data_IF_716188522021
#
_entry.id   IF_716188522021
#
_cell.length_a   1.000
_cell.length_b   1.000
_cell.length_c   1.000
_cell.angle_alpha   90.00
_cell.angle_beta   90.00
_cell.angle_gamma   90.00
#
_symmetry.space_group_name_H-M   'P 1'
#
loop_
_entity.id
_entity.type
_entity.pdbx_description
1 polymer ?
#
# COMPACT_ATOMS: atom_id res chain seq x y z
N UNK A 1 -10.50 -23.53 -28.15
CA UNK A 1 -10.06 -22.45 -27.46
C UNK A 1 -9.26 -22.89 -26.01
N UNK A 2 -8.64 -22.53 -25.43
CA UNK A 2 -7.82 -22.15 -24.04
C UNK A 2 -9.06 -21.53 -23.14
N UNK A 3 -9.59 -22.09 -22.47
CA UNK A 3 -10.44 -21.53 -21.26
C UNK A 3 -9.97 -20.30 -20.42
N UNK A 4 -10.61 -19.18 -20.34
CA UNK A 4 -9.98 -18.02 -19.85
C UNK A 4 -9.72 -18.60 -18.26
N UNK A 5 -8.85 -18.18 -17.92
CA UNK A 5 -8.63 -18.63 -16.29
C UNK A 5 -8.42 -17.46 -15.80
N UNK A 6 -9.05 -17.33 -14.09
CA UNK A 6 -8.79 -16.21 -13.78
C UNK A 6 -8.07 -16.15 -12.06
N UNK A 7 -7.46 -14.87 -11.45
CA UNK A 7 -7.15 -14.51 -10.23
C UNK A 7 -7.79 -13.80 -9.38
N UNK A 8 -8.28 -14.40 -8.79
CA UNK A 8 -9.47 -13.34 -7.62
C UNK A 8 -8.44 -12.86 -6.59
N UNK A 9 -7.94 -11.34 -6.55
CA UNK A 9 -7.46 -10.84 -5.37
C UNK A 9 -8.56 -10.34 -4.17
N UNK A 10 -8.39 -10.76 -3.27
CA UNK A 10 -9.42 -10.06 -2.06
C UNK A 10 -8.66 -9.98 -0.74
N UNK A 11 -9.48 -8.77 -0.08
CA UNK A 11 -8.83 -7.70 0.73
C UNK A 11 -8.59 -8.94 1.92
N UNK A 12 -7.56 -8.67 2.98
CA UNK A 12 -6.89 -9.41 4.16
C UNK A 12 -7.08 -8.79 5.27
N UNK A 13 -7.76 -7.21 5.22
CA UNK A 13 -8.25 -7.03 6.49
C UNK A 13 -6.99 -5.72 7.12
N UNK A 14 -5.96 -5.18 6.47
CA UNK A 14 -4.88 -4.72 6.83
C UNK A 14 -4.78 -3.57 6.64
N UNK A 15 -3.86 -2.68 7.34
CA UNK A 15 -3.51 -0.94 6.54
C UNK A 15 -3.08 -1.12 5.33
N UNK A 16 -3.56 0.29 4.52
CA UNK A 16 -3.98 0.23 2.80
C UNK A 16 -2.51 -0.29 1.86
N UNK A 17 -1.18 0.05 2.84
CA UNK A 17 0.17 -0.31 1.58
C UNK A 17 0.10 -2.00 2.35
N UNK A 18 0.12 -2.45 3.25
CA UNK A 18 -0.41 -3.91 3.07
C UNK A 18 -1.15 -4.51 2.27
N UNK A 19 -2.67 -4.19 1.98
CA UNK A 19 -3.31 -4.73 1.14
C UNK A 19 -2.86 -4.46 -0.32
N UNK A 20 -2.13 -2.95 -0.58
CA UNK A 20 -1.38 -3.12 -1.61
C UNK A 20 -0.68 -3.80 -2.28
N UNK A 21 0.14 -4.48 -1.09
CA UNK A 21 1.61 -4.87 -1.36
C UNK A 21 1.08 -6.18 -1.53
N UNK A 22 0.14 -6.92 -0.77
CA UNK A 22 -0.89 -8.39 -1.62
C UNK A 22 -1.32 -8.23 -2.57
N UNK A 23 -1.96 -7.40 -3.14
CA UNK A 23 -2.33 -7.11 -4.69
C UNK A 23 -1.05 -7.05 -5.61
N UNK A 24 -0.08 -5.88 -5.56
CA UNK A 24 1.58 -6.25 -6.15
C UNK A 24 1.58 -7.46 -5.87
N UNK A 25 2.05 -8.34 -5.12
CA UNK A 25 2.65 -9.72 -4.93
C UNK A 25 1.47 -10.51 -5.83
N UNK A 26 0.64 -10.70 -6.17
CA UNK A 26 -0.55 -11.50 -6.30
C UNK A 26 -0.71 -11.10 -7.95
N UNK A 27 -0.29 -9.83 -8.29
CA UNK A 27 -0.70 -9.18 -9.79
C UNK A 27 0.58 -9.95 -10.21
N UNK A 28 1.75 -10.56 -9.82
CA UNK A 28 3.25 -10.76 -10.46
C UNK A 28 2.99 -12.42 -10.14
N UNK A 29 2.12 -13.17 -9.49
CA UNK A 29 1.75 -14.25 -9.55
C UNK A 29 0.52 -15.00 -10.42
N UNK A 30 0.06 -13.95 -10.85
CA UNK A 30 -1.22 -13.64 -12.17
C UNK A 30 -0.33 -13.59 -13.23
N UNK A 31 1.00 -12.81 -13.52
CA UNK A 31 1.39 -13.02 -14.83
C UNK A 31 2.52 -14.78 -14.66
N UNK A 32 2.98 -15.15 -13.66
CA UNK A 32 3.72 -15.75 -13.89
C UNK A 32 2.66 -17.42 -14.19
N UNK A 33 1.41 -17.37 -13.54
CA UNK A 33 0.67 -18.56 -13.71
C UNK A 33 -0.18 -17.90 -15.15
N UNK A 34 -0.27 -17.49 -16.32
CA UNK A 34 -0.77 -16.90 -17.00
C UNK A 34 -2.45 -16.68 -16.54
N UNK A 35 -2.94 -15.61 -15.77
CA UNK A 35 -4.52 -15.71 -14.88
C UNK A 35 -4.54 -14.24 -15.34
N UNK A 36 -5.88 -13.44 -15.96
CA UNK A 36 -6.72 -12.40 -15.74
C UNK A 36 -6.94 -12.20 -14.32
N UNK A 37 -6.05 -11.28 -14.10
CA UNK A 37 -6.27 -10.59 -12.47
C UNK A 37 -7.20 -10.01 -11.97
N UNK A 38 -8.19 -10.23 -11.37
CA UNK A 38 -9.49 -9.42 -10.49
C UNK A 38 -9.51 -9.15 -9.50
N UNK A 39 -9.25 -7.69 -9.13
CA UNK A 39 -9.10 -7.65 -7.50
C UNK A 39 -10.50 -6.71 -6.87
N UNK A 40 -10.85 -7.79 -5.55
CA UNK A 40 -12.06 -7.11 -4.68
C UNK A 40 -11.88 -6.85 -3.56
N UNK A 41 -12.08 -5.70 -3.20
CA UNK A 41 -11.94 -5.51 -2.03
C UNK A 41 -13.41 -5.40 -1.12
N UNK A 42 -13.98 -6.71 -0.55
CA UNK A 42 -15.29 -6.58 -0.14
C UNK A 42 -15.69 -5.46 0.81
N UNK A 43 -16.81 -6.29 1.79
CA UNK A 43 -16.80 -5.63 3.10
C UNK A 43 -16.07 -5.55 3.92
N UNK A 44 -14.99 -6.70 4.06
CA UNK A 44 -13.93 -7.06 5.02
C UNK A 44 -12.75 -5.99 5.04
N UNK A 45 -12.55 -5.14 3.86
CA UNK A 45 -11.83 -4.02 3.63
C UNK A 45 -11.87 -3.05 4.86
N UNK A 46 -11.34 -2.96 5.42
CA UNK A 46 -10.82 -1.57 6.24
C UNK A 46 -11.42 0.29 5.91
N UNK A 47 -11.31 -0.08 4.34
CA UNK A 47 -10.98 0.82 3.90
C UNK A 47 -12.62 1.10 2.41
N UNK A 48 -13.72 0.39 3.10
CA UNK A 48 -14.66 0.13 2.21
C UNK A 48 -16.04 1.52 3.24
N UNK A 49 -16.29 2.36 2.23
CA UNK A 49 -17.37 3.19 2.46
C UNK A 49 -18.88 2.45 2.28
N UNK A 50 -19.56 3.12 3.37
CA UNK A 50 -21.06 2.79 3.05
C UNK A 50 -21.84 3.18 1.61
N UNK A 51 -21.91 1.68 1.16
CA UNK A 51 -22.60 1.60 -0.04
C UNK A 51 -21.60 1.39 -1.19
N UNK A 52 -21.08 1.30 -1.02
CA UNK A 52 -19.35 0.91 -1.74
C UNK A 52 -19.48 -0.72 -1.86
N UNK A 53 -19.05 -0.86 -3.22
CA UNK A 53 -19.06 -2.26 -3.77
C UNK A 53 -18.03 -2.92 -3.53
N UNK A 54 -17.08 -2.61 -4.79
CA UNK A 54 -15.20 -2.92 -4.12
C UNK A 54 -14.79 -1.60 -3.91
N UNK A 55 -14.26 -1.57 -2.98
CA UNK A 55 -13.34 -0.81 -1.95
C UNK A 55 -12.03 -0.04 -2.80
N UNK A 56 -11.75 -0.80 -3.62
CA UNK A 56 -10.27 -1.08 -4.64
C UNK A 56 -10.61 -0.07 -5.41
N UNK A 57 -11.86 0.41 -6.36
CA UNK A 57 -11.97 0.97 -7.34
C UNK A 57 -12.62 2.01 -6.71
N UNK A 58 -12.88 2.58 -5.40
CA UNK A 58 -13.08 4.33 -5.33
C UNK A 58 -11.57 4.73 -5.36
N UNK A 59 -10.47 4.10 -5.21
CA UNK A 59 -9.35 4.67 -5.13
C UNK A 59 -8.23 4.95 -6.62
N UNK A 60 -8.77 3.17 -7.10
CA UNK A 60 -7.56 2.77 -8.03
C UNK A 60 -8.47 2.76 -9.62
N UNK A 61 -8.33 2.57 -10.78
CA UNK A 61 -9.15 1.82 -11.34
C UNK A 61 -8.73 0.27 -11.80
N UNK A 62 -9.84 -0.13 -12.43
CA UNK A 62 -10.25 -1.93 -12.54
C UNK A 62 -8.20 -2.12 -12.98
N UNK A 63 -7.94 -3.09 -12.14
CA UNK A 63 -6.91 -3.79 -12.88
C UNK A 63 -6.89 -4.74 -14.52
N UNK A 64 -7.95 -5.16 -14.30
CA UNK A 64 -8.77 -5.87 -15.75
C UNK A 64 -9.62 -5.06 -16.11
N UNK A 65 -10.45 -5.96 -17.61
CA UNK A 65 -12.06 -5.56 -17.96
C UNK A 65 -12.65 -6.10 -17.46
N UNK A 66 -12.64 -6.95 -16.22
CA UNK A 66 -13.58 -7.85 -15.41
C UNK A 66 -13.48 -7.58 -14.22
N UNK A 67 -14.70 -7.85 -13.72
CA UNK A 67 -15.61 -8.00 -12.07
C UNK A 67 -15.65 -8.94 -11.76
N UNK A 68 -15.82 -9.02 -10.29
CA UNK A 68 -16.12 -10.19 -9.32
C UNK A 68 -17.37 -10.70 -9.85
N UNK A 69 -18.51 -9.73 -10.37
CA UNK A 69 -19.45 -10.40 -11.25
C UNK A 69 -19.39 -11.10 -12.09
N UNK A 70 -18.62 -11.04 -13.16
CA UNK A 70 -17.96 -12.33 -14.15
C UNK A 70 -17.29 -13.33 -13.59
N UNK A 71 -16.83 -13.50 -12.42
CA UNK A 71 -16.60 -14.78 -11.69
C UNK A 71 -17.43 -15.21 -10.94
N UNK A 72 -18.67 -14.64 -10.23
CA UNK A 72 -19.64 -15.29 -9.92
C UNK A 72 -20.88 -16.18 -10.63
N UNK A 73 -20.01 -16.97 -11.34
CA UNK A 73 -20.97 -17.79 -12.13
C UNK A 73 -20.67 -19.41 -11.61
N UNK A 74 -21.91 -19.87 -11.94
CA UNK A 74 -21.81 -21.53 -11.10
C UNK A 74 -21.04 -22.67 -12.11
N UNK A 75 -21.04 -22.30 -13.39
CA UNK A 75 -20.11 -22.79 -14.36
C UNK A 75 -18.63 -22.65 -13.92
N UNK A 76 -18.14 -21.69 -13.26
CA UNK A 76 -16.54 -21.97 -12.49
C UNK A 76 -16.49 -22.99 -11.39
N UNK A 77 -15.42 -23.57 -11.94
CA UNK A 77 -14.61 -24.15 -10.69
C UNK A 77 -13.65 -23.33 -9.91
N UNK A 78 -13.38 -23.42 -8.45
CA UNK A 78 -12.59 -22.26 -7.44
C UNK A 78 -11.93 -23.22 -6.87
N UNK A 79 -10.47 -22.32 -7.00
CA UNK A 79 -9.54 -23.04 -5.67
C UNK A 79 -9.27 -21.39 -5.02
N UNK A 80 -8.80 -22.07 -3.44
CA UNK A 80 -9.47 -23.12 -2.25
C UNK A 80 -10.73 -24.02 -2.57
N UNK A 81 -10.74 -24.83 -2.83
CA UNK A 81 -12.12 -25.65 -2.58
C UNK A 81 -13.19 -25.33 -1.25
N UNK A 82 -12.78 -24.33 -0.81
CA UNK A 82 -13.73 -23.94 0.29
C UNK A 82 -14.67 -22.58 -0.36
N UNK A 83 -13.85 -22.01 -1.75
CA UNK A 83 -14.49 -21.08 -2.44
C UNK A 83 -15.41 -21.45 -3.34
N UNK A 84 -16.53 -20.79 -3.76
CA UNK A 84 -17.75 -20.61 -4.90
C UNK A 84 -18.53 -19.71 -5.27
N UNK A 85 -19.12 -19.73 -6.20
CA UNK A 85 -19.51 -18.63 -6.80
C UNK A 85 -20.68 -17.35 -5.43
N UNK A 86 -21.40 -18.60 -4.61
CA UNK A 86 -22.19 -17.36 -3.84
C UNK A 86 -21.43 -17.32 -2.65
N UNK A 87 -19.79 -17.51 -2.25
CA UNK A 87 -19.15 -16.89 -1.18
C UNK A 87 -18.17 -15.85 -1.52
N UNK A 88 -18.22 -15.91 -2.97
CA UNK A 88 -16.94 -14.87 -3.45
C UNK A 88 -17.11 -13.40 -3.04
N UNK A 89 -18.51 -13.19 -2.33
CA UNK A 89 -18.42 -11.87 -2.53
C UNK A 89 -18.77 -11.39 -0.86
N UNK A 90 -18.69 -12.41 -0.36
CA UNK A 90 -18.59 -12.85 1.65
C UNK A 90 -17.22 -11.75 1.54
N UNK A 91 -17.70 -11.36 3.36
CA UNK A 91 -16.32 -11.17 3.54
C UNK A 91 -15.13 -12.52 3.61
N UNK A 92 -13.71 -11.57 3.69
CA UNK A 92 -12.85 -12.98 3.98
C UNK A 92 -12.56 -13.16 5.29
N UNK A 93 -13.35 -12.36 5.95
CA UNK A 93 -13.04 -12.70 7.59
C UNK A 93 -13.69 -13.64 8.35
N UNK A 94 -13.23 -15.06 8.49
CA UNK A 94 -13.37 -15.81 9.00
C UNK A 94 -12.33 -17.39 8.88
N UNK A 95 -11.68 -16.98 8.30
CA UNK A 95 -10.78 -18.20 7.53
C UNK A 95 -9.30 -17.78 8.21
N UNK A 96 -9.27 -19.13 9.17
CA UNK A 96 -7.96 -19.29 9.41
C UNK A 96 -6.64 -19.78 8.59
N UNK A 97 -5.75 -19.76 9.32
CA UNK A 97 -4.18 -20.15 8.39
C UNK A 97 -4.49 -21.68 8.46
N UNK A 98 -5.34 -22.49 8.96
CA UNK A 98 -5.71 -23.89 8.78
C UNK A 98 -6.69 -24.33 8.01
N UNK A 99 -7.13 -23.44 7.22
CA UNK A 99 -8.77 -23.20 6.48
C UNK A 99 -8.32 -23.39 5.28
N UNK A 100 -9.36 -24.39 4.58
CA UNK A 100 -9.43 -24.84 2.68
C UNK A 100 -9.88 -23.71 2.17
N UNK A 101 -9.75 -22.61 2.37
CA UNK A 101 -10.09 -21.24 1.76
C UNK A 101 -8.14 -20.32 1.74
N UNK A 102 -7.27 -21.30 1.87
CA UNK A 102 -6.13 -20.76 1.73
C UNK A 102 -4.69 -21.41 1.10
N UNK A 103 -4.47 -20.45 0.05
CA UNK A 103 -3.83 -21.55 -1.25
C UNK A 103 -2.59 -21.32 -1.21
N UNK A 104 -1.45 -21.79 -1.37
CA UNK A 104 0.01 -21.61 -1.19
C UNK A 104 0.36 -20.64 -2.54
N UNK A 105 1.79 -20.12 -2.46
CA UNK A 105 1.69 -18.81 -2.94
C UNK A 105 1.90 -19.04 -4.58
N UNK A 106 2.36 -20.08 -4.87
CA UNK A 106 2.55 -20.54 -6.22
C UNK A 106 1.36 -21.90 -6.74
N UNK A 107 0.73 -22.23 -5.40
CA UNK A 107 0.20 -23.69 -5.71
C UNK A 107 -0.62 -23.96 -7.12
N UNK A 108 -0.26 -24.90 -8.16
CA UNK A 108 -0.38 -25.11 -9.40
C UNK A 108 -1.95 -25.22 -9.22
N UNK A 109 -2.69 -24.37 -9.59
CA UNK A 109 -4.57 -24.18 -9.78
C UNK A 109 -5.09 -24.63 -11.33
N UNK A 110 -5.67 -25.78 -11.18
CA UNK A 110 -6.63 -26.47 -12.59
C UNK A 110 -7.92 -25.58 -12.28
N UNK A 111 -8.04 -25.01 -11.36
CA UNK A 111 -9.81 -24.38 -11.42
C UNK A 111 -9.63 -22.87 -12.46
N UNK A 112 -10.99 -22.51 -12.44
CA UNK A 112 -11.21 -21.63 -13.92
C UNK A 112 -10.72 -20.35 -12.74
N UNK A 113 -11.03 -19.89 -11.54
CA UNK A 113 -10.90 -18.89 -10.62
C UNK A 113 -10.11 -19.66 -9.58
N UNK A 114 -8.91 -19.16 -9.21
CA UNK A 114 -7.71 -18.96 -7.94
C UNK A 114 -8.78 -18.07 -7.28
N UNK A 115 -8.47 -18.08 -6.06
CA UNK A 115 -9.00 -16.83 -5.12
C UNK A 115 -7.59 -16.79 -4.16
N UNK A 116 -7.34 -15.63 -3.73
CA UNK A 116 -6.20 -15.13 -2.87
C UNK A 116 -6.30 -14.08 -1.86
N UNK A 117 -6.93 -14.53 -0.84
CA UNK A 117 -7.17 -14.05 0.42
C UNK A 117 -6.57 -13.72 1.50
N UNK A 118 -5.18 -14.22 1.31
CA UNK A 118 -4.28 -14.55 2.17
C UNK A 118 -3.07 -13.27 2.19
N UNK A 119 -2.29 -12.78 2.86
CA UNK A 119 -0.94 -12.31 2.55
C UNK A 119 0.19 -13.20 2.13
N UNK A 120 1.01 -12.70 1.33
CA UNK A 120 1.68 -13.47 0.60
C UNK A 120 3.18 -12.39 0.55
N UNK A 121 4.14 -12.98 1.51
CA UNK A 121 5.46 -11.93 1.23
C UNK A 121 6.05 -12.18 -0.08
N UNK A 122 6.43 -11.33 -0.72
CA UNK A 122 6.76 -11.12 -2.67
C UNK A 122 8.27 -11.87 -2.28
N UNK A 123 9.06 -11.78 -1.08
CA UNK A 123 10.00 -12.46 -0.94
C UNK A 123 10.12 -13.82 -1.32
N UNK A 124 9.38 -14.57 -0.68
CA UNK A 124 8.52 -16.23 -1.12
C UNK A 124 8.24 -16.02 -2.73
N UNK A 125 7.54 -15.50 -3.25
CA UNK A 125 7.84 -15.09 -4.73
C UNK A 125 8.79 -14.87 -5.82
N UNK A 126 10.08 -14.01 -5.52
CA UNK A 126 10.86 -14.29 -5.88
C UNK A 126 11.70 -14.84 -6.94
N UNK A 127 12.18 -15.81 -5.58
CA UNK A 127 13.42 -16.52 -6.25
C UNK A 127 12.22 -17.76 -7.36
N UNK A 128 11.16 -17.67 -7.16
CA UNK A 128 10.14 -18.63 -8.03
C UNK A 128 10.12 -17.79 -9.50
N UNK A 129 10.39 -16.77 -9.74
CA UNK A 129 10.49 -15.90 -10.94
C UNK A 129 10.87 -16.73 -12.65
N UNK A 130 10.18 -17.36 -12.97
CA UNK A 130 10.92 -17.85 -14.46
C UNK A 130 11.78 -17.05 -15.04
N UNK A 131 12.44 -17.45 -15.37
CA UNK A 131 14.17 -16.56 -16.31
C UNK A 131 13.44 -16.28 -17.23
N UNK A 132 12.38 -16.21 -18.19
CA UNK A 132 11.82 -15.56 -19.12
C UNK A 132 10.83 -14.77 -18.61
N UNK A 133 10.74 -14.65 -17.33
CA UNK A 133 10.17 -12.86 -17.30
C UNK A 133 10.44 -11.92 -16.74
N UNK A 134 10.02 -10.75 -17.49
CA UNK A 134 10.97 -9.44 -17.70
C UNK A 134 11.22 -9.06 -15.93
N UNK A 135 10.52 -9.63 -15.14
CA UNK A 135 10.84 -9.16 -13.62
C UNK A 135 12.30 -10.39 -12.75
N UNK A 136 12.00 -11.29 -14.02
CA UNK A 136 13.64 -12.10 -13.15
C UNK A 136 14.79 -11.10 -12.98
N UNK A 137 15.28 -12.01 -11.10
CA UNK A 137 16.56 -10.93 -10.99
C UNK A 137 16.29 -9.72 -10.66
N UNK A 138 15.19 -9.12 -10.77
CA UNK A 138 14.49 -7.86 -10.13
C UNK A 138 14.67 -8.04 -8.00
N UNK A 139 15.19 -6.69 -7.73
CA UNK A 139 14.65 -6.97 -6.37
C UNK A 139 13.38 -6.47 -5.77
N UNK A 140 13.02 -6.79 -4.52
CA UNK A 140 11.62 -6.24 -4.40
C UNK A 140 11.07 -4.76 -4.61
N UNK A 141 12.24 -3.57 -4.14
CA UNK A 141 12.00 -2.19 -4.77
C UNK A 141 11.94 -2.44 -6.21
N UNK A 142 12.62 -2.69 -7.00
CA UNK A 142 12.62 -2.88 -8.51
C UNK A 142 11.06 -3.53 -9.06
N UNK A 143 10.75 -4.22 -8.46
CA UNK A 143 9.65 -5.19 -8.84
C UNK A 143 8.27 -4.80 -8.74
N UNK A 144 8.47 -3.99 -7.17
CA UNK A 144 7.35 -3.27 -7.24
C UNK A 144 6.71 -1.95 -7.08
N UNK A 145 7.79 -1.43 -7.82
CA UNK A 145 7.66 -0.13 -8.90
C UNK A 145 7.49 -0.32 -10.58
N UNK A 146 8.05 -1.30 -11.08
CA UNK A 146 7.61 -2.00 -11.97
C UNK A 146 6.16 -2.30 -12.32
N UNK A 147 5.40 -3.01 -11.02
CA UNK A 147 3.86 -3.52 -10.73
C UNK A 147 3.39 -2.16 -10.40
N UNK A 148 3.11 -1.35 -9.57
CA UNK A 148 2.70 -0.11 -9.79
C UNK A 148 2.42 0.26 -10.89
N UNK A 149 3.72 1.29 -11.49
CA UNK A 149 3.70 1.56 -12.50
C UNK A 149 3.00 0.55 -14.38
N UNK A 150 2.86 -0.67 -13.66
CA UNK A 150 2.13 -1.25 -15.26
C UNK A 150 0.50 -1.41 -14.38
N UNK A 151 0.17 -1.43 -13.46
CA UNK A 151 -0.65 -1.98 -13.30
C UNK A 151 -1.42 -0.75 -12.07
N UNK A 152 -1.22 -0.07 -11.45
CA UNK A 152 -1.92 0.84 -10.45
C UNK A 152 -2.41 2.18 -11.01
N UNK A 153 -3.07 2.70 -11.29
CA UNK A 153 -3.98 3.84 -12.16
C UNK A 153 -5.00 4.37 -10.56
N UNK A 154 -4.53 5.91 -10.22
CA UNK A 154 -5.81 6.17 -9.22
C UNK A 154 -6.79 6.81 -10.03
N UNK A 155 -8.02 6.89 -9.60
CA UNK A 155 -9.19 7.30 -9.87
C UNK A 155 -9.06 8.99 -10.00
N UNK A 156 -9.98 9.64 -10.84
CA UNK A 156 -9.76 10.84 -10.99
C UNK A 156 -10.06 11.74 -9.78
N UNK A 157 -11.05 11.34 -9.42
CA UNK A 157 -11.21 12.34 -7.85
C UNK A 157 -10.22 11.90 -7.20
N UNK A 158 -9.51 10.54 -6.61
CA UNK A 158 -8.56 10.56 -5.45
C UNK A 158 -6.66 11.63 -6.42
N UNK A 159 -6.48 11.39 -7.65
CA UNK A 159 -5.58 11.90 -8.26
C UNK A 159 -6.11 13.74 -8.02
N UNK A 160 -6.99 14.42 -8.51
CA UNK A 160 -7.76 15.86 -8.14
C UNK A 160 -7.73 15.54 -6.31
N UNK A 161 -7.58 14.96 -5.33
CA UNK A 161 -7.83 15.20 -4.18
C UNK A 161 -6.16 15.23 -4.46
N UNK A 162 -4.86 14.89 -4.57
CA UNK A 162 -3.62 14.68 -4.50
C UNK A 162 -3.25 16.38 -4.75
N UNK A 163 -3.49 16.84 -6.17
CA UNK A 163 -2.91 17.48 -7.46
C UNK A 163 -3.47 19.06 -6.70
N UNK A 164 -4.46 19.40 -5.90
CA UNK A 164 -4.78 20.18 -5.49
C UNK A 164 -4.06 20.19 -3.80
N UNK A 165 -3.60 19.35 -3.18
CA UNK A 165 -2.70 19.81 -1.96
C UNK A 165 -1.36 20.16 -2.74
N UNK A 166 -1.11 19.77 -3.60
CA UNK A 166 0.29 19.50 -4.48
C UNK A 166 0.26 21.04 -5.25
N UNK A 167 -0.71 21.76 -5.45
CA UNK A 167 -0.53 22.80 -6.31
C UNK A 167 -0.74 23.93 -5.15
N UNK A 168 -1.28 23.75 -4.38
CA UNK A 168 -1.34 24.84 -3.23
C UNK A 168 -0.09 25.02 -2.29
N UNK A 169 0.45 24.12 -2.35
CA UNK A 169 1.19 23.60 -1.35
C UNK A 169 2.87 23.67 -1.29
N UNK A 170 2.77 22.97 -2.47
CA UNK A 170 4.13 22.12 -2.93
C UNK A 170 4.78 22.39 -4.17
N UNK A 171 4.02 23.06 -5.80
CA UNK A 171 4.67 23.30 -6.89
C UNK A 171 5.48 24.37 -6.73
N UNK A 172 6.90 24.27 -7.42
CA UNK A 172 7.34 25.17 -7.23
C UNK A 172 8.39 25.11 -6.36
N UNK A 173 8.45 24.43 -5.51
CA UNK A 173 9.31 24.41 -3.98
C UNK A 173 9.99 23.33 -3.84
N UNK A 174 11.32 22.69 -3.52
CA UNK A 174 12.12 21.68 -3.18
C UNK A 174 11.81 20.93 -1.91
N UNK A 175 11.03 19.66 -1.86
CA UNK A 175 10.43 18.97 -0.62
C UNK A 175 11.20 18.00 -0.01
N UNK A 176 12.27 17.97 1.32
CA UNK A 176 12.15 16.55 1.65
C UNK A 176 10.95 16.14 2.83
N UNK A 177 10.32 14.78 2.04
CA UNK A 177 9.68 14.08 2.30
C UNK A 177 10.30 13.34 4.11
N UNK A 178 9.15 13.68 4.99
CA UNK A 178 9.71 12.88 6.20
C UNK A 178 8.63 11.92 6.54
N UNK A 179 8.66 10.41 6.85
CA UNK A 179 7.67 9.76 7.28
C UNK A 179 8.26 9.32 8.89
N UNK A 180 7.51 9.76 9.78
CA UNK A 180 8.14 9.19 11.36
C UNK A 180 6.97 8.55 11.65
N UNK A 181 6.80 7.73 12.56
CA UNK A 181 6.03 6.56 13.21
C UNK A 181 6.01 6.65 14.35
N UNK A 182 4.84 7.04 15.27
CA UNK A 182 5.27 7.16 16.98
C UNK A 182 4.66 5.81 17.76
N UNK A 183 3.29 4.55 17.13
CA UNK A 183 3.03 3.65 17.93
C UNK A 183 2.43 2.47 17.03
N UNK A 184 2.18 1.28 17.82
CA UNK A 184 1.61 0.40 17.39
C UNK A 184 2.68 -0.70 17.51
N UNK A 185 4.54 -0.40 16.60
CA UNK A 185 5.17 -1.09 16.92
C UNK A 185 6.42 -1.27 17.91
N UNK A 186 5.81 -1.09 19.36
CA UNK A 186 6.74 -1.15 20.45
C UNK A 186 6.77 -2.60 20.40
N UNK A 187 5.86 -3.20 20.25
CA UNK A 187 6.25 -4.88 20.43
C UNK A 187 7.12 -5.43 19.20
N UNK A 188 7.23 -4.92 18.08
CA UNK A 188 7.70 -5.37 16.46
C UNK A 188 9.17 -4.98 16.59
N UNK A 189 9.20 -4.08 16.84
CA UNK A 189 10.64 -2.88 17.05
C UNK A 189 11.36 -2.56 18.25
N UNK A 190 12.10 -3.17 18.83
CA UNK A 190 12.62 -2.94 19.90
C UNK A 190 13.91 -1.85 19.45
N UNK A 191 13.50 -0.40 20.46
CA UNK A 191 14.54 0.52 20.11
C UNK A 191 13.87 1.94 19.05
N UNK A 192 12.68 1.72 19.05
CA UNK A 192 11.89 2.68 18.02
C UNK A 192 11.98 4.37 18.74
N UNK A 193 12.43 4.46 19.92
CA UNK A 193 12.39 5.51 20.49
C UNK A 193 13.88 6.16 20.04
N UNK A 194 14.89 4.94 19.88
CA UNK A 194 16.57 5.31 19.21
C UNK A 194 16.47 5.51 18.14
N UNK A 195 15.43 4.90 17.37
CA UNK A 195 15.31 5.75 16.23
C UNK A 195 14.65 6.82 15.89
N UNK A 196 13.62 6.79 16.50
CA UNK A 196 13.01 8.17 16.45
C UNK A 196 14.17 9.47 16.42
N UNK A 197 15.11 9.11 17.17
CA UNK A 197 16.40 10.08 17.75
C UNK A 197 17.32 10.66 16.54
N UNK A 198 17.35 9.40 15.34
CA UNK A 198 17.89 10.00 13.75
C UNK A 198 17.84 10.75 13.41
N UNK A 199 16.08 11.14 13.26
CA UNK A 199 15.77 11.78 12.26
C UNK A 199 16.31 13.21 11.87
N UNK A 200 16.45 14.09 13.28
CA UNK A 200 16.76 15.35 13.66
C UNK A 200 17.91 15.34 12.73
N UNK A 201 18.89 15.13 12.86
CA UNK A 201 20.49 14.42 12.56
C UNK A 201 20.42 14.39 11.18
N UNK A 202 19.65 13.62 10.24
CA UNK A 202 19.42 13.04 8.64
C UNK A 202 18.69 14.14 8.18
N UNK A 203 17.60 15.28 8.98
CA UNK A 203 17.37 16.33 8.39
C UNK A 203 17.78 17.43 8.23
N UNK A 204 18.55 17.24 9.34
CA UNK A 204 19.47 18.79 9.18
C UNK A 204 20.72 18.77 8.14
N UNK A 205 20.77 17.14 7.88
CA UNK A 205 22.13 17.22 7.07
C UNK A 205 21.59 17.56 5.70
N UNK A 206 20.66 17.57 5.40
CA UNK A 206 19.66 17.40 3.45
C UNK A 206 19.47 19.27 4.09
N UNK A 207 18.71 19.52 5.14
CA UNK A 207 18.21 21.35 5.09
C UNK A 207 19.71 22.00 4.57
N UNK A 208 21.15 21.41 5.72
CA UNK A 208 22.07 22.05 5.21
C UNK A 208 22.77 22.06 3.98
N UNK A 209 22.67 20.92 3.11
CA UNK A 209 23.02 20.68 1.74
C UNK A 209 22.39 21.09 0.73
N UNK A 210 20.79 21.64 1.31
CA UNK A 210 19.87 22.09 0.42
C UNK A 210 18.96 23.26 0.50
N UNK A 211 19.74 24.90 0.56
CA UNK A 211 19.51 25.92 0.90
C UNK A 211 17.97 26.25 0.37
N UNK A 212 16.64 26.70 0.79
CA UNK A 212 15.61 26.40 0.84
C UNK A 212 14.53 25.47 0.37
N UNK A 213 15.29 24.02 0.74
CA UNK A 213 14.15 23.07 0.71
C UNK A 213 13.21 23.21 2.04
N UNK A 214 12.28 22.50 1.83
CA UNK A 214 11.10 22.63 3.12
C UNK A 214 11.09 21.22 3.10
N UNK A 215 10.09 20.83 4.45
CA UNK A 215 9.70 19.73 4.94
C UNK A 215 7.71 19.40 4.49
N UNK A 216 8.14 18.41 4.18
CA UNK A 216 6.98 17.41 4.25
C UNK A 216 6.82 16.73 5.16
N UNK A 217 6.02 16.74 6.39
CA UNK A 217 5.61 15.86 7.35
C UNK A 217 4.69 15.44 7.16
N UNK A 218 5.05 13.36 7.49
CA UNK A 218 4.22 12.33 7.73
C UNK A 218 3.99 11.66 8.91
N UNK A 219 3.19 11.80 9.62
CA UNK A 219 3.04 11.38 11.09
C UNK A 219 1.78 10.73 11.51
N UNK A 220 1.68 9.36 11.96
CA UNK A 220 0.32 9.22 12.69
C UNK A 220 0.18 9.62 14.04
N UNK A 221 1.49 10.54 14.49
CA UNK A 221 0.77 10.82 15.98
C UNK A 221 0.76 12.36 15.97
N UNK A 222 -0.11 13.02 17.04
CA UNK A 222 -0.01 14.14 17.85
C UNK A 222 1.43 14.72 18.07
N UNK A 223 1.77 13.99 19.35
CA UNK A 223 2.68 14.85 19.83
C UNK A 223 4.16 15.15 18.49
N UNK A 224 4.66 14.09 18.18
CA UNK A 224 5.46 14.24 16.94
C UNK A 224 5.48 15.39 15.60
N UNK A 225 3.63 15.82 15.59
CA UNK A 225 3.40 16.45 14.59
C UNK A 225 4.05 18.24 15.90
N UNK A 226 3.63 18.23 16.78
CA UNK A 226 3.47 19.29 17.16
C UNK A 226 5.40 19.34 18.37
N UNK A 227 5.70 18.78 18.23
CA UNK A 227 7.21 18.67 18.61
C UNK A 227 7.90 19.30 17.18
N UNK A 228 7.95 18.52 15.82
CA UNK A 228 8.14 18.88 14.56
C UNK A 228 7.37 20.21 14.03
N UNK A 229 6.69 20.79 14.64
CA UNK A 229 5.78 22.48 14.16
C UNK A 229 6.76 23.26 15.26
N UNK A 230 7.25 22.79 16.43
CA UNK A 230 8.11 23.93 17.31
C UNK A 230 9.45 23.67 16.53
N UNK A 231 9.73 22.46 16.23
CA UNK A 231 11.78 22.45 15.59
C UNK A 231 11.42 23.20 14.23
N UNK A 232 11.04 23.36 13.61
CA UNK A 232 11.06 23.37 12.04
C UNK A 232 10.20 24.83 11.50
N UNK A 233 8.95 25.21 12.50
CA UNK A 233 8.38 26.43 11.81
C UNK A 233 7.57 26.27 10.94
N UNK A 234 8.19 27.72 9.90
CA UNK A 234 7.31 27.29 8.71
C UNK A 234 7.97 26.70 7.52
N UNK A 235 9.34 25.82 7.59
CA UNK A 235 9.88 25.63 6.80
C UNK A 235 9.07 23.78 6.51
N UNK A 236 7.91 23.23 7.54
CA UNK A 236 7.20 22.10 7.48
C UNK A 236 6.05 22.35 7.20
N UNK A 237 5.55 21.35 6.34
CA UNK A 237 3.73 21.67 6.03
C UNK A 237 3.76 19.78 6.63
N UNK A 238 2.44 19.28 6.97
CA UNK A 238 1.98 18.81 6.63
C UNK A 238 0.29 18.72 6.37
N UNK A 239 -0.37 17.12 5.97
CA UNK A 239 -1.14 17.29 5.66
C UNK A 239 -2.46 17.34 6.68
N UNK A 240 -3.70 17.68 6.98
CA UNK A 240 -4.78 17.40 7.56
C UNK A 240 -5.07 15.68 7.49
N UNK A 241 -4.95 15.06 8.29
CA UNK A 241 -5.46 13.32 8.68
C UNK A 241 -5.31 13.36 9.82
N UNK A 242 -6.30 12.23 9.77
CA UNK A 242 -6.08 12.00 11.77
C UNK A 242 -4.83 11.12 12.22
N UNK A 243 -4.29 11.78 13.37
CA UNK A 243 -3.49 11.15 14.16
C UNK A 243 -3.96 10.74 15.60
N UNK A 244 -3.11 10.35 16.20
CA UNK A 244 -3.47 9.22 17.23
C UNK A 244 -2.77 10.05 18.59
N UNK A 245 -3.05 9.61 19.72
CA UNK A 245 -1.97 10.06 20.62
C UNK A 245 -0.69 8.75 20.90
N UNK A 246 0.17 9.54 21.14
CA UNK A 246 1.32 8.55 21.37
C UNK A 246 0.85 7.42 21.81
N UNK A 247 1.54 6.20 21.40
CA UNK A 247 1.07 4.60 22.05
C UNK A 247 -0.27 3.62 21.77
N UNK A 248 -1.00 5.25 20.96
CA UNK A 248 -2.50 4.74 20.66
C UNK A 248 -2.64 3.57 19.45
N UNK A 249 -3.66 3.34 19.61
CA UNK A 249 -3.99 1.74 18.60
C UNK A 249 -3.71 2.33 17.04
N UNK A 250 -3.11 2.05 15.91
CA UNK A 250 -3.05 2.21 14.63
C UNK A 250 -4.08 3.18 14.01
N UNK A 251 -3.33 4.07 13.28
CA UNK A 251 -4.69 5.39 12.60
C UNK A 251 -5.86 4.11 11.63
N UNK A 252 -5.19 3.14 11.41
CA UNK A 252 -6.32 2.29 10.39
C UNK A 252 -7.01 1.76 11.13
N UNK A 253 -6.84 1.32 12.20
CA UNK A 253 -8.44 0.58 13.10
C UNK A 253 -8.87 1.78 13.67
N UNK A 254 -8.50 3.28 13.33
CA UNK A 254 -9.56 4.19 14.08
C UNK A 254 -11.00 3.91 13.00
N UNK A 255 -12.27 4.93 13.77
CA UNK A 255 -13.56 4.51 13.40
C UNK A 255 -13.41 6.00 12.34
N UNK A 256 -14.00 5.81 11.11
CA UNK A 256 -14.38 7.37 10.23
C UNK A 256 -15.59 7.37 10.07
N UNK A 257 -16.27 8.58 9.81
CA UNK A 257 -17.88 8.98 9.71
C UNK A 257 -17.70 8.06 8.21
N UNK A 258 -16.70 8.27 7.17
CA UNK A 258 -16.44 7.81 6.16
C UNK A 258 -15.09 7.05 5.83
N UNK A 259 -15.03 6.04 5.55
CA UNK A 259 -13.68 5.16 5.46
C UNK A 259 -13.10 5.50 4.00
N UNK A 260 -13.67 5.62 3.17
CA UNK A 260 -13.18 6.03 2.06
C UNK A 260 -11.88 7.20 2.39
N UNK A 261 -12.61 8.22 3.38
CA UNK A 261 -11.44 9.03 3.98
C UNK A 261 -10.42 8.95 4.22
N UNK A 262 -10.04 7.52 5.47
CA UNK A 262 -9.22 7.12 5.75
C UNK A 262 -8.17 6.31 4.53
N UNK A 263 -9.08 5.70 3.57
CA UNK A 263 -8.03 5.56 1.99
C UNK A 263 -7.42 7.02 1.26
N UNK A 264 -8.07 8.14 1.31
CA UNK A 264 -7.43 8.79 0.62
C UNK A 264 -6.53 9.51 1.41
N UNK A 265 -6.42 9.95 2.61
CA UNK A 265 -5.75 10.52 3.70
C UNK A 265 -4.18 9.73 3.32
N UNK A 266 -3.94 8.42 3.24
CA UNK A 266 -2.91 7.93 2.82
C UNK A 266 -2.32 7.66 1.54
N UNK A 267 -3.40 7.84 0.97
CA UNK A 267 -3.11 7.65 -0.81
C UNK A 267 -2.10 9.32 -1.07
N UNK A 268 -2.76 10.23 -1.06
CA UNK A 268 -2.48 11.18 -0.82
C UNK A 268 -1.38 11.64 -0.19
N UNK A 269 -1.20 11.59 1.13
CA UNK A 269 0.54 11.69 1.56
C UNK A 269 1.58 10.57 1.17
N UNK A 270 1.40 9.19 0.66
CA UNK A 270 2.41 8.82 -0.03
C UNK A 270 2.52 9.27 -1.37
N UNK A 271 1.63 9.61 -2.42
CA UNK A 271 2.19 10.10 -3.45
C UNK A 271 2.23 11.56 -3.14
N UNK A 272 2.36 12.55 -2.37
CA UNK A 272 2.66 13.26 -2.41
C UNK A 272 4.30 13.29 -1.84
N UNK A 273 4.42 12.39 -1.46
CA UNK A 273 5.81 12.03 -0.53
C UNK A 273 6.93 11.70 -1.75
N UNK A 274 6.44 10.91 -2.56
CA UNK A 274 6.78 10.20 -3.82
C UNK A 274 6.84 11.72 -5.30
N UNK A 275 6.26 12.85 -4.77
CA UNK A 275 6.90 14.06 -5.09
C UNK A 275 7.72 14.93 -4.99
N UNK A 276 8.16 14.56 -3.56
CA UNK A 276 9.35 15.38 -2.80
C UNK A 276 10.42 14.72 -3.38
N UNK A 277 11.79 16.13 -3.20
CA UNK A 277 13.13 15.59 -4.11
C UNK A 277 13.81 14.76 -3.06
N UNK A 278 13.58 15.06 -2.15
CA UNK A 278 14.58 13.93 -0.71
C UNK A 278 13.26 13.15 0.00
N UNK A 279 14.07 11.90 0.52
CA UNK A 279 12.86 11.30 1.33
C UNK A 279 13.61 10.54 2.39
N UNK A 280 13.26 11.08 3.61
CA UNK A 280 13.37 9.91 4.51
C UNK A 280 12.57 9.29 5.64
N UNK A 281 12.22 7.60 5.94
CA UNK A 281 11.08 7.15 6.18
C UNK A 281 11.82 6.01 7.12
N UNK A 282 11.03 5.19 8.25
CA UNK A 282 10.87 4.47 8.82
C UNK A 282 10.98 3.03 8.24
N UNK A 283 11.90 2.21 8.40
CA UNK A 283 12.73 1.35 7.33
C UNK A 283 11.39 0.04 7.45
N UNK A 284 10.75 0.10 8.43
CA UNK A 284 9.94 -1.33 8.73
C UNK A 284 8.60 -0.87 8.78
N UNK A 285 8.19 0.36 8.11
CA UNK A 285 6.87 0.71 7.71
C UNK A 285 6.83 0.65 6.49
N UNK A 286 5.17 -0.10 6.26
CA UNK A 286 5.16 -0.38 4.41
C UNK A 286 4.53 0.90 3.91
N UNK A 287 4.33 2.03 4.75
CA UNK A 287 3.99 3.44 3.95
C UNK A 287 5.69 4.04 3.23
N UNK A 288 6.40 3.59 4.17
CA UNK A 288 7.81 4.02 3.35
C UNK A 288 8.67 3.17 3.02
N UNK A 289 7.91 2.13 2.60
CA UNK A 289 8.68 0.53 2.24
C UNK A 289 7.76 1.18 0.65
N UNK A 290 6.42 1.61 0.47
CA UNK A 290 5.48 2.27 -0.17
C UNK A 290 6.47 3.55 -1.58
N UNK A 291 6.40 4.33 -0.18
CA UNK A 291 6.95 5.34 -0.93
C UNK A 291 8.18 5.11 -1.72
N UNK A 292 9.05 4.14 -1.76
CA UNK A 292 10.60 3.87 -1.93
C UNK A 292 10.10 2.87 -3.52
N UNK A 293 8.80 2.43 -3.52
CA UNK A 293 8.23 1.94 -4.58
C UNK A 293 7.65 2.87 -5.34
N UNK A 294 6.82 3.91 -5.45
CA UNK A 294 6.33 5.12 -5.81
C UNK A 294 6.99 5.45 -6.74
N UNK A 295 8.54 5.98 -6.34
CA UNK A 295 9.20 6.41 -7.37
C UNK A 295 10.62 5.58 -7.54
N UNK A 296 11.11 6.29 -8.96
CA UNK A 296 12.81 5.38 -9.07
C UNK A 296 13.72 6.54 -8.35
N UNK A 297 13.58 6.87 -7.37
CA UNK A 297 14.65 7.30 -6.27
C UNK A 297 16.03 7.73 -6.50
N UNK A 298 16.97 8.29 -7.06
CA UNK A 298 18.36 8.17 -6.93
C UNK A 298 18.66 7.71 -5.56
N UNK A 299 19.83 6.94 -5.54
CA UNK A 299 20.18 6.53 -3.89
C UNK A 299 20.65 7.24 -2.68
N UNK A 300 21.33 8.56 -3.48
CA UNK A 300 21.91 9.31 -2.39
C UNK A 300 20.13 10.62 -2.16
N UNK A 301 18.87 10.31 -2.41
CA UNK A 301 18.05 11.14 -2.43
C UNK A 301 17.04 10.20 -1.45
N UNK A 302 17.03 9.32 -0.99
CA UNK A 302 15.94 8.37 -0.46
C UNK A 302 17.13 7.71 0.78
N UNK A 303 16.89 7.96 2.20
CA UNK A 303 17.17 6.96 3.31
C UNK A 303 15.93 6.38 4.29
N UNK A 304 16.07 4.66 4.25
CA UNK A 304 15.26 4.35 5.58
C UNK A 304 16.20 4.24 6.48
N UNK A 305 15.70 4.62 7.63
CA UNK A 305 15.80 4.06 9.15
C UNK A 305 15.15 2.80 9.53
N UNK A 306 16.43 1.81 9.72
CA UNK A 306 16.40 0.85 10.63
C UNK A 306 16.72 0.35 11.93
#
# INVERSE_FOLDING_TARGET
>A
MKKTKFLLIREIGQGLWNELHHVLTQLLVAEIMQRIPVVYWGKGSLYASSGCFNAFEQFFLPISSYSIHDLAKEEFSFHPEGWNSANILMPAQGYSIDDKHVAGPLEECGADVCVRSAYVDVEKIIPLIPEENPLFGLNRRDLFHHLINKYIRLQKEAQSFIDAFYDEHMKDTAFLAVHIRSSDKIAEVQHLHELNGRYTLEIEKILQANPGIRIFLMTDCIEILEEYKKRYGKLLIHTDCRRVPKDGLGVHFQEYPDNKMKGLEIIRDTWLAARCDFFIGNGYSNVSAAISELKNWENDRIKLLY
#
